data_IF_831365813796
#
_entry.id   IF_831365813796
#
_cell.length_a   1.000
_cell.length_b   1.000
_cell.length_c   1.000
_cell.angle_alpha   90.00
_cell.angle_beta   90.00
_cell.angle_gamma   90.00
#
_symmetry.space_group_name_H-M   'P 1'
#
loop_
_entity.id
_entity.type
_entity.pdbx_description
1 polymer ?
#
# COMPACT_ATOMS: atom_id res chain seq x y z
N UNK A 1 9.38 -24.09 42.90
CA UNK A 1 8.99 -24.28 41.93
C UNK A 1 8.79 -22.95 40.70
N UNK A 2 8.68 -23.57 39.75
CA UNK A 2 9.41 -22.72 38.86
C UNK A 2 7.74 -22.99 37.30
N UNK A 3 6.94 -22.55 37.35
CA UNK A 3 5.75 -22.24 36.22
C UNK A 3 5.76 -21.08 35.41
N UNK A 4 6.55 -20.66 34.62
CA UNK A 4 6.33 -19.37 33.95
C UNK A 4 6.67 -19.61 32.62
N UNK A 5 6.88 -20.82 32.15
CA UNK A 5 7.11 -21.06 30.56
C UNK A 5 5.88 -20.95 29.45
N UNK A 6 4.70 -20.34 30.13
CA UNK A 6 3.52 -19.90 29.17
C UNK A 6 3.42 -18.63 28.72
N UNK A 7 4.70 -17.57 28.70
CA UNK A 7 4.32 -16.55 28.26
C UNK A 7 5.35 -16.17 27.01
N UNK A 8 5.88 -17.47 26.48
CA UNK A 8 7.06 -17.63 25.06
C UNK A 8 6.25 -17.93 23.92
N UNK A 9 5.03 -18.02 24.27
CA UNK A 9 4.56 -19.65 23.10
C UNK A 9 4.04 -18.93 21.98
N UNK A 10 3.78 -17.15 21.91
CA UNK A 10 2.39 -16.73 20.99
C UNK A 10 2.92 -15.26 20.85
N UNK A 11 3.18 -14.35 20.09
CA UNK A 11 3.65 -14.91 18.73
C UNK A 11 4.36 -14.07 17.39
N UNK A 12 5.70 -13.60 18.00
CA UNK A 12 6.70 -12.81 17.74
C UNK A 12 7.01 -12.81 15.91
N UNK A 13 7.26 -14.26 15.49
CA UNK A 13 7.35 -14.21 14.33
C UNK A 13 6.48 -14.57 13.69
N UNK A 14 5.10 -14.51 13.54
CA UNK A 14 4.01 -13.55 12.71
C UNK A 14 3.84 -12.26 12.75
N UNK A 15 4.25 -11.88 13.81
CA UNK A 15 3.88 -9.88 13.85
C UNK A 15 4.91 -9.93 13.41
N UNK A 16 6.49 -10.04 13.86
CA UNK A 16 7.62 -9.32 12.84
C UNK A 16 7.84 -9.66 11.77
N UNK A 17 6.78 -11.11 11.03
CA UNK A 17 6.85 -10.95 9.72
C UNK A 17 6.08 -10.07 9.11
N UNK A 18 4.45 -9.98 9.72
CA UNK A 18 3.54 -9.16 9.27
C UNK A 18 4.03 -7.15 9.58
N UNK A 19 4.71 -7.22 10.47
CA UNK A 19 5.34 -5.41 10.44
C UNK A 19 6.46 -5.46 9.28
N UNK A 20 7.36 -6.54 8.84
CA UNK A 20 8.35 -6.52 7.92
C UNK A 20 7.37 -6.08 6.64
N UNK A 21 6.37 -6.90 6.33
CA UNK A 21 5.81 -7.38 4.96
C UNK A 21 5.17 -5.74 5.14
N UNK A 22 4.46 -5.35 6.30
CA UNK A 22 3.75 -4.32 6.26
C UNK A 22 4.30 -2.73 5.62
N UNK A 23 5.62 -2.53 6.58
CA UNK A 23 6.94 -2.03 6.14
C UNK A 23 7.16 -1.55 4.31
N UNK A 24 7.48 -2.69 4.01
CA UNK A 24 7.47 -3.19 2.51
C UNK A 24 6.12 -2.48 1.41
N UNK A 25 4.69 -3.07 2.13
CA UNK A 25 3.40 -2.75 1.32
C UNK A 25 2.80 -1.67 1.76
N UNK A 26 3.28 -0.76 3.01
CA UNK A 26 2.57 0.31 3.48
C UNK A 26 2.32 1.80 1.97
N UNK A 27 3.52 1.77 2.07
CA UNK A 27 3.76 3.29 0.60
C UNK A 27 2.85 2.56 -0.19
N UNK A 28 3.08 1.56 -0.80
CA UNK A 28 2.30 1.15 -2.11
C UNK A 28 0.82 1.21 -1.89
N UNK A 29 0.48 0.48 -1.02
CA UNK A 29 -0.97 0.72 0.15
C UNK A 29 -1.38 1.82 0.10
N UNK A 30 -1.15 3.14 0.50
CA UNK A 30 -1.06 4.79 0.64
C UNK A 30 -1.02 5.10 -0.23
N UNK A 31 -0.53 4.86 -1.61
CA UNK A 31 -0.39 5.29 -2.69
C UNK A 31 -1.70 4.52 -3.79
N UNK A 32 -1.95 3.23 -3.29
CA UNK A 32 -3.21 3.08 -3.83
C UNK A 32 -4.28 3.12 -3.67
N UNK A 33 -3.85 3.16 -2.23
CA UNK A 33 -5.96 4.07 -1.62
C UNK A 33 -5.94 5.53 -1.84
N UNK A 34 -4.86 6.29 -1.75
CA UNK A 34 -5.41 7.56 -2.00
C UNK A 34 -5.75 7.55 -3.61
N UNK A 35 -5.14 6.63 -4.70
CA UNK A 35 -5.49 6.92 -5.73
C UNK A 35 -6.71 6.67 -6.20
N UNK A 36 -7.31 5.25 -5.49
CA UNK A 36 -8.40 5.11 -5.49
C UNK A 36 -9.53 6.20 -4.78
N UNK A 37 -9.37 7.14 -3.45
CA UNK A 37 -10.04 7.91 -3.06
C UNK A 37 -10.02 9.39 -4.24
N UNK A 38 -9.18 9.34 -4.64
CA UNK A 38 -9.01 10.99 -5.36
C UNK A 38 -10.02 10.52 -7.10
N UNK A 39 -9.98 9.38 -7.17
CA UNK A 39 -10.70 8.79 -8.60
C UNK A 39 -12.11 8.57 -8.07
N UNK A 40 -12.44 8.30 -6.92
CA UNK A 40 -13.96 8.25 -6.59
C UNK A 40 -14.24 9.46 -6.27
N UNK A 41 -13.54 10.27 -5.77
CA UNK A 41 -14.10 11.80 -4.98
C UNK A 41 -13.78 12.73 -6.26
N UNK A 42 -13.47 12.73 -7.26
CA UNK A 42 -13.64 13.45 -8.26
C UNK A 42 -14.85 12.72 -9.37
N UNK A 43 -15.17 10.88 -9.02
CA UNK A 43 -16.55 10.99 -9.71
C UNK A 43 -18.12 10.84 -9.23
N UNK A 44 -17.28 11.41 -7.91
CA UNK A 44 -18.98 12.27 -6.93
C UNK A 44 -19.32 13.50 -7.67
N UNK A 45 -18.36 14.57 -8.11
CA UNK A 45 -18.66 15.55 -8.16
C UNK A 45 -19.38 15.70 -9.84
N UNK A 46 -18.32 14.82 -10.64
CA UNK A 46 -18.85 14.68 -11.86
C UNK A 46 -18.34 13.07 -12.36
N UNK A 47 -19.41 12.29 -12.61
CA UNK A 47 -18.68 10.88 -13.11
C UNK A 47 -18.11 10.95 -14.19
N UNK A 48 -17.90 11.76 -15.41
CA UNK A 48 -16.96 11.52 -16.41
C UNK A 48 -15.80 12.02 -15.28
N UNK A 49 -15.49 12.33 -14.30
CA UNK A 49 -14.61 13.28 -14.28
C UNK A 49 -13.32 12.37 -12.85
N UNK A 50 -14.03 11.58 -12.67
CA UNK A 50 -13.52 10.22 -12.00
C UNK A 50 -12.60 9.57 -13.42
N UNK A 51 -13.13 9.10 -14.57
CA UNK A 51 -12.42 8.20 -15.29
C UNK A 51 -11.12 9.52 -15.90
N UNK A 52 -11.03 10.43 -16.06
CA UNK A 52 -10.00 11.20 -16.47
C UNK A 52 -8.85 11.27 -15.20
N UNK A 53 -9.25 11.33 -14.34
CA UNK A 53 -8.46 11.52 -12.97
C UNK A 53 -7.62 10.44 -12.65
N UNK A 54 -8.75 9.34 -12.38
CA UNK A 54 -7.76 7.85 -12.65
C UNK A 54 -6.90 7.12 -13.94
N UNK A 55 -7.54 8.02 -15.11
CA UNK A 55 -6.51 7.97 -16.17
C UNK A 55 -5.20 8.50 -16.18
N UNK A 56 -5.32 9.32 -15.86
CA UNK A 56 -4.31 10.67 -15.84
C UNK A 56 -3.39 10.13 -14.32
N UNK A 57 -3.33 9.24 -13.60
CA UNK A 57 -3.05 9.41 -12.49
C UNK A 57 -2.30 7.57 -12.85
N UNK A 58 -3.21 7.13 -13.60
CA UNK A 58 -2.34 5.92 -13.84
C UNK A 58 -1.29 5.88 -15.15
N UNK A 59 -1.36 6.93 -15.81
CA UNK A 59 -0.37 7.12 -16.87
C UNK A 59 0.57 7.75 -15.72
N UNK A 60 0.81 8.77 -14.85
CA UNK A 60 1.47 9.54 -14.02
C UNK A 60 2.47 8.37 -12.79
N UNK A 61 1.63 7.36 -13.05
CA UNK A 61 2.59 6.22 -12.32
C UNK A 61 3.12 5.28 -13.43
N UNK A 62 2.55 5.26 -14.23
CA UNK A 62 3.77 4.49 -15.28
C UNK A 62 5.06 5.06 -15.47
N UNK A 63 4.29 6.21 -15.72
CA UNK A 63 5.65 7.02 -15.80
C UNK A 63 6.67 6.95 -14.69
N UNK A 64 6.23 7.26 -14.16
CA UNK A 64 7.01 6.93 -12.32
C UNK A 64 8.03 6.30 -12.31
N UNK A 65 7.11 5.11 -12.56
CA UNK A 65 7.36 3.37 -13.04
C UNK A 65 8.52 3.08 -13.63
N UNK A 66 8.17 3.49 -14.86
CA UNK A 66 10.10 3.48 -15.76
C UNK A 66 11.08 4.25 -14.98
N UNK A 67 10.98 5.30 -14.30
CA UNK A 67 12.05 6.28 -13.67
C UNK A 67 12.27 5.94 -12.40
N UNK A 68 11.52 5.31 -11.50
CA UNK A 68 11.73 4.63 -10.26
C UNK A 68 12.41 2.50 -10.43
N UNK A 69 12.04 2.58 -11.58
CA UNK A 69 12.29 0.95 -12.27
C UNK A 69 13.54 0.60 -12.31
N UNK A 70 14.35 1.50 -12.11
CA UNK A 70 15.93 1.65 -12.16
C UNK A 70 17.06 0.80 -11.44
N UNK A 71 15.91 0.59 -10.15
CA UNK A 71 17.37 -0.01 -9.18
C UNK A 71 16.78 -1.61 -8.72
N UNK A 72 17.47 -2.56 -9.12
CA UNK A 72 17.01 -4.01 -8.45
C UNK A 72 17.44 -4.81 -9.24
N UNK A 73 17.92 -4.74 -10.11
CA UNK A 73 18.86 -6.50 -10.54
C UNK A 73 20.40 -6.38 -10.74
#
# INVERSE_FOLDING_TARGET
MEPNQIKQRDRPGILARLSGVWEKWAPGTLLCGGAVALTVGAALIYPPAGWITGGVLAIIGGVLGTIGGGEGK
#
